data_IF_527587880460
#
_entry.id   IF_527587880460
#
_cell.length_a   1.000
_cell.length_b   1.000
_cell.length_c   1.000
_cell.angle_alpha   90.00
_cell.angle_beta   90.00
_cell.angle_gamma   90.00
#
_symmetry.space_group_name_H-M   'P 1'
#
loop_
_entity.id
_entity.type
_entity.pdbx_description
1 polymer ?
#
# COMPACT_ATOMS: atom_id res chain seq x y z
N UNK A 1 2.63 16.33 -6.92
CA UNK A 1 3.43 15.55 -6.46
C UNK A 1 1.94 14.40 -6.84
N UNK A 2 2.24 13.19 -7.15
CA UNK A 2 1.11 11.93 -7.74
C UNK A 2 0.33 11.11 -6.17
N UNK A 3 0.08 11.74 -5.40
CA UNK A 3 -0.19 11.15 -4.13
C UNK A 3 -1.85 12.25 -4.32
N UNK A 4 -2.62 11.95 -3.86
CA UNK A 4 -4.06 12.15 -3.38
C UNK A 4 -4.87 11.44 -2.23
N UNK A 5 -5.19 12.16 -1.39
CA UNK A 5 -5.64 11.84 -0.13
C UNK A 5 -7.20 12.54 0.15
N UNK A 6 -7.34 13.85 -0.62
CA UNK A 6 -8.67 14.19 -0.23
C UNK A 6 -10.01 13.89 -0.25
N UNK A 7 -10.19 12.27 -1.19
CA UNK A 7 -11.59 12.27 -1.05
C UNK A 7 -11.63 10.92 -0.59
N UNK A 8 -10.38 10.72 0.48
CA UNK A 8 -10.49 9.50 1.32
C UNK A 8 -11.05 9.72 2.91
N UNK A 9 -12.02 8.52 3.02
CA UNK A 9 -13.07 8.75 4.54
C UNK A 9 -12.41 7.73 5.49
N UNK A 10 -11.26 8.44 6.26
CA UNK A 10 -10.54 7.58 7.24
C UNK A 10 -11.71 7.11 8.17
N UNK A 11 -12.01 6.00 8.63
CA UNK A 11 -12.86 5.28 9.30
C UNK A 11 -13.90 4.96 9.04
N UNK A 12 -14.23 4.96 7.62
CA UNK A 12 -15.71 4.67 7.08
C UNK A 12 -16.38 3.68 7.74
N UNK A 13 -15.36 2.49 7.34
CA UNK A 13 -15.97 1.32 8.04
C UNK A 13 -16.05 0.92 9.38
N UNK A 14 -15.46 1.72 10.32
CA UNK A 14 -15.38 1.50 11.99
C UNK A 14 -16.85 2.16 11.91
N UNK A 15 -16.81 3.14 11.61
CA UNK A 15 -18.22 4.33 11.67
C UNK A 15 -19.44 3.73 11.33
N UNK A 16 -19.50 2.67 9.83
CA UNK A 16 -20.37 2.00 9.73
C UNK A 16 -20.74 0.46 10.34
N UNK A 17 -19.99 -0.01 10.86
CA UNK A 17 -19.86 -1.28 11.79
C UNK A 17 -20.22 -0.52 13.26
N UNK A 18 -20.48 0.53 13.53
CA UNK A 18 -20.18 1.20 14.77
C UNK A 18 -19.49 1.44 15.87
N UNK A 19 -18.39 1.16 15.26
CA UNK A 19 -17.17 0.98 16.18
C UNK A 19 -16.42 2.03 16.67
N UNK A 20 -16.90 3.36 15.75
CA UNK A 20 -16.72 4.89 16.33
C UNK A 20 -18.25 5.75 15.73
N UNK A 21 -18.14 6.57 16.50
CA UNK A 21 -19.41 7.67 16.60
C UNK A 21 -19.40 8.26 15.11
N UNK A 22 -20.59 8.93 15.04
CA UNK A 22 -20.28 10.15 13.96
C UNK A 22 -19.12 11.33 14.19
N UNK A 23 -19.21 11.72 15.52
CA UNK A 23 -18.78 12.89 15.76
C UNK A 23 -16.93 12.68 15.81
N UNK A 24 -16.58 11.01 16.61
CA UNK A 24 -15.14 10.24 16.29
C UNK A 24 -14.81 10.52 14.74
N UNK A 25 -15.70 9.83 13.77
CA UNK A 25 -15.16 10.12 12.54
C UNK A 25 -14.97 11.28 11.80
N UNK A 26 -15.77 12.38 12.20
CA UNK A 26 -15.65 13.80 11.64
C UNK A 26 -14.04 14.27 12.45
N UNK A 27 -13.98 13.93 13.31
CA UNK A 27 -12.76 14.23 14.20
C UNK A 27 -11.17 13.87 13.62
N UNK A 28 -11.67 12.44 13.48
CA UNK A 28 -10.40 11.68 12.89
C UNK A 28 -10.30 12.58 11.82
N UNK A 29 -11.55 12.82 11.14
CA UNK A 29 -11.02 13.03 9.18
C UNK A 29 -10.57 14.71 8.90
N UNK A 30 -11.42 15.25 9.98
CA UNK A 30 -10.71 16.95 10.09
C UNK A 30 -8.91 16.85 10.53
N UNK A 31 -8.24 15.94 11.47
CA UNK A 31 -7.05 15.65 12.11
C UNK A 31 -6.09 14.56 11.36
N UNK A 32 -6.76 14.03 10.19
CA UNK A 32 -5.59 13.04 9.01
C UNK A 32 -5.39 14.07 8.20
N UNK A 33 -4.42 14.60 8.07
CA UNK A 33 -4.01 15.29 6.63
C UNK A 33 -3.18 14.47 6.35
N UNK A 34 -2.51 14.41 5.04
CA UNK A 34 -1.54 14.49 3.41
C UNK A 34 -0.44 13.97 3.95
N UNK A 35 0.27 14.03 3.00
CA UNK A 35 1.95 13.86 3.06
C UNK A 35 2.43 15.37 2.79
N UNK A 36 3.58 15.56 3.25
CA UNK A 36 3.69 17.53 3.02
C UNK A 36 4.93 16.92 1.55
N UNK A 37 5.04 18.27 0.84
CA UNK A 37 5.42 18.17 -0.31
C UNK A 37 7.10 17.66 0.12
N UNK A 38 7.66 16.96 -1.29
CA UNK A 38 8.83 16.23 -1.19
C UNK A 38 10.15 17.08 -0.62
N UNK A 39 9.87 18.56 -1.07
CA UNK A 39 10.79 19.71 -0.72
C UNK A 39 10.64 19.64 1.25
N UNK A 40 9.79 19.34 1.71
CA UNK A 40 8.98 19.87 2.97
C UNK A 40 9.28 18.76 4.38
N UNK A 41 9.63 17.36 3.18
CA UNK A 41 9.85 16.52 4.15
C UNK A 41 11.31 16.49 4.81
N UNK A 42 11.26 16.16 5.62
CA UNK A 42 12.39 15.64 6.93
C UNK A 42 12.93 13.85 6.32
N UNK A 43 14.19 13.93 5.97
CA UNK A 43 14.67 12.01 6.22
C UNK A 43 14.49 11.60 7.49
N UNK A 44 13.97 10.63 7.34
CA UNK A 44 13.27 9.50 8.03
C UNK A 44 14.85 8.61 8.27
N UNK A 45 14.63 7.95 9.49
CA UNK A 45 16.23 7.11 9.55
C UNK A 45 15.57 5.65 8.87
N UNK A 46 16.43 4.75 8.82
CA UNK A 46 16.42 3.53 8.06
C UNK A 46 15.98 2.44 9.19
N UNK A 47 14.88 2.06 8.91
CA UNK A 47 13.94 1.29 10.14
C UNK A 47 14.60 -0.02 10.61
N UNK A 48 15.82 -0.64 9.51
CA UNK A 48 16.67 -1.72 9.72
C UNK A 48 18.05 -1.62 10.76
N UNK A 49 18.53 -0.52 10.67
CA UNK A 49 19.64 0.24 11.66
C UNK A 49 19.43 0.59 13.08
N UNK A 50 19.22 -0.39 13.85
CA UNK A 50 18.69 -0.11 15.48
C UNK A 50 17.20 0.22 15.99
N UNK A 51 17.08 0.28 17.48
CA UNK A 51 15.68 0.34 17.65
C UNK A 51 15.09 1.41 16.98
N UNK A 52 13.85 1.75 16.71
CA UNK A 52 13.22 2.57 16.71
C UNK A 52 13.00 3.65 17.85
N UNK A 53 13.37 4.37 17.45
CA UNK A 53 13.60 5.82 18.28
C UNK A 53 13.06 7.26 16.85
N UNK A 54 12.48 8.56 18.16
CA UNK A 54 12.19 9.48 17.59
C UNK A 54 12.92 10.22 16.11
N UNK A 55 14.23 9.74 16.54
CA UNK A 55 15.65 10.78 15.86
C UNK A 55 15.94 9.60 14.60
N UNK A 56 15.58 8.54 14.98
CA UNK A 56 16.15 7.36 14.16
C UNK A 56 14.98 6.75 13.20
N UNK A 57 13.86 5.93 13.03
CA UNK A 57 13.03 5.45 12.56
C UNK A 57 11.85 5.34 13.52
N UNK A 58 10.58 5.96 12.80
CA UNK A 58 9.17 6.23 14.21
C UNK A 58 8.07 6.20 13.04
N UNK A 59 7.75 4.47 12.76
CA UNK A 59 6.52 4.14 12.21
C UNK A 59 5.25 4.99 12.09
N UNK A 60 5.48 5.02 13.63
CA UNK A 60 4.23 6.25 14.02
C UNK A 60 4.39 7.87 13.70
N UNK A 61 5.41 8.46 13.16
CA UNK A 61 6.18 9.55 13.38
C UNK A 61 4.86 10.39 12.07
N UNK A 62 4.59 11.66 12.63
CA UNK A 62 4.06 12.53 12.19
C UNK A 62 5.16 13.93 11.35
N UNK A 63 6.07 13.60 11.43
CA UNK A 63 7.03 14.67 10.98
C UNK A 63 7.38 14.65 9.29
N UNK A 64 6.41 13.99 8.44
CA UNK A 64 6.46 14.03 7.02
C UNK A 64 4.78 13.87 6.66
N UNK A 65 4.13 14.46 7.76
CA UNK A 65 2.72 14.71 7.58
C UNK A 65 2.34 16.20 7.92
N UNK A 66 0.87 16.56 7.27
CA UNK A 66 0.38 17.91 7.22
C UNK A 66 -0.37 17.54 9.00
N UNK A 67 -0.38 18.44 9.53
CA UNK A 67 -1.29 18.13 11.13
C UNK A 67 -2.50 19.24 11.48
N UNK A 68 -3.47 19.13 11.95
CA UNK A 68 -4.28 19.81 12.09
C UNK A 68 -3.52 20.93 13.23
N UNK A 69 -4.27 22.22 13.00
CA UNK A 69 -3.42 23.63 13.48
C UNK A 69 -4.62 24.50 14.68
N UNK A 70 -4.57 24.20 16.09
CA UNK A 70 -5.84 24.49 16.66
C UNK A 70 -7.23 23.79 16.13
N UNK A 71 -7.94 24.49 15.96
CA UNK A 71 -9.66 24.77 15.34
C UNK A 71 -9.16 24.15 13.75
N UNK A 72 -8.25 24.62 12.95
CA UNK A 72 -7.93 24.38 11.87
C UNK A 72 -7.88 23.05 11.16
N UNK A 73 -8.51 22.27 10.64
CA UNK A 73 -8.19 20.87 10.22
C UNK A 73 -7.08 20.82 9.11
N UNK A 74 -6.38 19.37 9.01
CA UNK A 74 -5.34 19.06 8.99
C UNK A 74 -5.39 19.22 7.38
N UNK A 75 -4.58 19.81 6.34
CA UNK A 75 -4.61 20.11 5.30
C UNK A 75 -4.47 18.71 4.43
N UNK A 76 -5.29 18.26 3.60
CA UNK A 76 -5.41 16.88 2.42
C UNK A 76 -4.29 17.15 1.23
N UNK A 77 -3.95 16.60 1.24
CA UNK A 77 -3.03 16.29 -0.40
C UNK A 77 -3.31 16.06 -1.51
N UNK A 78 -3.47 17.07 -2.15
CA UNK A 78 -4.23 17.21 -3.48
C UNK A 78 -3.41 16.52 -4.65
N UNK A 79 -3.59 15.16 -5.54
CA UNK A 79 -2.55 14.55 -6.00
C UNK A 79 -2.55 15.58 -7.78
N UNK A 80 -1.07 15.78 -8.11
CA UNK A 80 -1.63 16.63 -9.42
C UNK A 80 -1.64 16.21 -10.67
N UNK A 81 -2.37 16.19 -11.49
CA UNK A 81 -2.50 15.04 -12.97
C UNK A 81 -1.71 15.28 -13.69
N UNK A 82 -1.11 16.03 -13.73
CA UNK A 82 0.55 16.24 -14.61
C UNK A 82 1.30 14.68 -14.28
N UNK A 83 1.77 14.88 -12.95
CA UNK A 83 2.66 13.89 -11.94
C UNK A 83 2.04 12.79 -12.55
N UNK A 84 0.25 12.86 -12.07
CA UNK A 84 0.18 11.14 -12.17
C UNK A 84 0.01 10.88 -13.53
N UNK A 85 -0.10 11.44 -14.43
CA UNK A 85 -0.09 10.58 -15.87
C UNK A 85 1.30 10.51 -15.77
N UNK A 86 2.23 11.55 -15.98
CA UNK A 86 4.12 11.37 -15.97
C UNK A 86 4.27 10.02 -15.57
N UNK A 87 3.74 9.34 -14.16
CA UNK A 87 4.04 8.44 -13.57
C UNK A 87 3.80 6.93 -14.12
N UNK A 88 2.62 6.76 -14.80
CA UNK A 88 2.00 6.05 -15.25
C UNK A 88 2.25 5.71 -16.49
N UNK A 89 2.78 7.28 -17.71
CA UNK A 89 3.51 7.05 -19.00
C UNK A 89 4.85 6.18 -18.58
N UNK A 90 5.50 6.39 -17.48
CA UNK A 90 7.01 6.32 -17.27
C UNK A 90 7.06 4.75 -17.09
N UNK A 91 6.37 3.84 -16.85
CA UNK A 91 6.29 2.77 -16.86
C UNK A 91 6.20 2.14 -14.91
N UNK A 92 6.56 3.24 -14.54
CA UNK A 92 7.20 2.82 -13.05
C UNK A 92 6.14 2.55 -11.77
N UNK A 93 4.69 2.22 -12.89
CA UNK A 93 3.10 1.97 -12.27
C UNK A 93 2.99 0.80 -12.33
N UNK A 94 2.70 -0.17 -12.36
CA UNK A 94 2.13 -1.45 -12.69
C UNK A 94 1.14 -0.73 -13.34
N UNK A 95 0.29 -0.66 -14.18
CA UNK A 95 -1.13 -0.72 -14.89
C UNK A 95 -2.05 -1.63 -15.26
N UNK A 96 -1.54 -2.94 -15.17
CA UNK A 96 -2.15 -4.20 -15.37
C UNK A 96 -2.17 -4.28 -16.34
N UNK A 97 -1.24 -4.29 -17.62
CA UNK A 97 -1.21 -4.72 -18.82
C UNK A 97 0.07 -6.23 -18.67
N UNK A 98 -0.67 -7.11 -18.79
CA UNK A 98 0.07 -8.31 -18.45
C UNK A 98 -0.13 -9.66 -20.14
N UNK A 99 1.00 -9.87 -20.39
CA UNK A 99 0.49 -10.69 -21.39
C UNK A 99 1.53 -12.30 -21.30
N UNK A 100 2.18 -12.61 -19.79
CA UNK A 100 2.87 -13.38 -19.53
C UNK A 100 2.29 -14.08 -18.10
N UNK A 101 2.38 -15.41 -17.90
CA UNK A 101 1.83 -15.84 -17.39
C UNK A 101 2.90 -15.36 -15.73
N UNK A 102 2.14 -15.58 -14.99
CA UNK A 102 2.78 -14.79 -13.25
C UNK A 102 2.15 -15.43 -12.00
N UNK A 103 3.29 -15.76 -11.14
CA UNK A 103 2.68 -16.75 -9.88
C UNK A 103 3.21 -15.50 -9.01
N UNK A 104 2.41 -14.99 -8.64
CA UNK A 104 2.49 -14.28 -7.44
C UNK A 104 2.54 -14.63 -6.30
N UNK A 105 4.04 -15.42 -5.58
CA UNK A 105 4.27 -16.18 -4.94
C UNK A 105 4.67 -15.00 -3.25
N UNK A 106 3.76 -15.12 -2.51
CA UNK A 106 4.01 -14.36 -1.02
C UNK A 106 4.03 -14.84 0.10
N UNK A 107 4.56 -14.31 1.22
CA UNK A 107 3.85 -14.99 2.54
C UNK A 107 3.03 -14.47 2.88
N UNK A 108 1.93 -15.04 3.65
CA UNK A 108 0.97 -14.99 4.32
C UNK A 108 0.93 -14.25 6.21
N UNK A 109 1.34 -12.59 6.24
CA UNK A 109 2.01 -12.04 7.08
C UNK A 109 0.80 -11.09 7.93
N UNK A 110 -0.52 -11.03 7.03
CA UNK A 110 -1.16 -10.22 7.59
C UNK A 110 -1.47 -10.07 9.27
N UNK A 111 -1.58 -11.18 10.05
CA UNK A 111 -1.67 -10.92 11.46
C UNK A 111 -0.38 -9.92 12.69
N UNK A 112 0.67 -10.05 11.47
CA UNK A 112 1.88 -9.59 11.80
C UNK A 112 2.16 -8.29 11.70
N UNK A 113 1.06 -7.33 10.65
CA UNK A 113 1.09 -6.35 10.43
C UNK A 113 2.16 -6.02 9.34
N UNK A 114 2.47 -6.89 8.31
CA UNK A 114 3.62 -6.62 7.89
C UNK A 114 2.97 -5.30 6.49
N UNK A 115 4.02 -4.80 6.20
CA UNK A 115 3.94 -3.94 5.00
C UNK A 115 4.02 -4.33 4.10
N UNK A 116 4.31 -5.55 3.56
CA UNK A 116 4.24 -6.57 2.40
C UNK A 116 2.83 -7.39 2.56
N UNK A 117 1.79 -6.99 3.02
CA UNK A 117 0.67 -7.74 2.83
C UNK A 117 -0.13 -7.94 1.64
N UNK A 118 -1.08 -8.96 1.33
CA UNK A 118 -1.57 -9.78 0.72
C UNK A 118 -2.85 -8.63 -0.35
N UNK A 119 -2.93 -7.50 0.42
CA UNK A 119 -3.86 -6.28 -0.26
C UNK A 119 -2.98 -5.84 -1.66
N UNK A 120 -1.48 -6.09 -1.56
CA UNK A 120 -0.63 -5.46 -2.95
C UNK A 120 -1.25 -6.92 -4.23
N UNK A 121 -0.95 -8.05 -3.83
CA UNK A 121 -1.54 -9.03 -4.71
C UNK A 121 -2.79 -8.67 -5.68
N UNK A 122 -3.60 -8.56 -4.74
CA UNK A 122 -5.36 -8.11 -4.88
C UNK A 122 -5.15 -6.98 -5.72
N UNK A 123 -4.70 -5.75 -5.11
CA UNK A 123 -4.61 -4.36 -6.17
C UNK A 123 -3.72 -4.80 -7.70
N UNK A 124 -2.66 -5.69 -7.76
CA UNK A 124 -2.17 -5.66 -8.91
C UNK A 124 -3.62 -6.76 -9.61
N UNK A 125 -4.27 -7.64 -9.52
CA UNK A 125 -5.17 -8.56 -9.86
C UNK A 125 -6.03 -7.29 -10.56
N UNK A 126 -6.86 -6.41 -9.92
CA UNK A 126 -7.70 -5.55 -10.02
C UNK A 126 -7.70 -4.72 -11.50
N UNK A 127 -5.99 -4.37 -10.96
CA UNK A 127 -5.14 -4.04 -12.34
C UNK A 127 -5.47 -4.12 -13.66
N UNK A 128 -5.30 -6.32 -13.36
CA UNK A 128 -5.16 -6.75 -14.50
C UNK A 128 -6.59 -6.61 -15.05
N UNK A 129 -7.48 -7.42 -14.12
CA UNK A 129 -8.95 -7.25 -14.43
C UNK A 129 -9.28 -5.93 -15.29
N UNK A 130 -9.03 -4.87 -14.86
CA UNK A 130 -9.22 -3.80 -15.42
C UNK A 130 -8.79 -3.31 -16.82
N UNK A 131 -7.60 -3.60 -16.63
CA UNK A 131 -7.07 -3.30 -17.97
C UNK A 131 -7.05 -4.35 -19.40
N UNK A 132 -7.07 -5.69 -18.96
CA UNK A 132 -7.64 -6.72 -20.10
C UNK A 132 -8.86 -7.67 -19.84
N UNK A 133 -9.40 -6.99 -18.59
CA UNK A 133 -11.06 -7.70 -18.80
C UNK A 133 -11.08 -9.23 -18.26
N UNK A 134 -9.62 -10.05 -17.91
CA UNK A 134 -9.44 -11.06 -16.91
C UNK A 134 -8.40 -10.52 -16.44
N UNK A 135 -8.07 -11.76 -15.45
CA UNK A 135 -6.88 -12.11 -14.76
C UNK A 135 -6.88 -13.39 -15.06
N UNK A 136 -6.98 -14.11 -15.70
CA UNK A 136 -5.85 -15.48 -16.15
C UNK A 136 -4.47 -15.55 -16.15
N UNK A 137 -4.07 -14.59 -16.82
CA UNK A 137 -2.29 -14.72 -16.34
C UNK A 137 -1.74 -14.77 -15.09
N UNK A 138 -2.49 -14.35 -14.38
CA UNK A 138 -2.26 -13.83 -12.60
C UNK A 138 -2.46 -15.43 -11.57
N UNK A 139 -1.76 -15.84 -11.24
CA UNK A 139 -1.77 -16.92 -10.32
C UNK A 139 -1.32 -16.95 -8.82
N UNK A 140 -1.83 -16.17 -7.53
CA UNK A 140 -1.43 -15.39 -5.95
C UNK A 140 -1.49 -16.94 -5.43
N UNK A 141 -0.58 -16.90 -5.01
CA UNK A 141 0.40 -18.44 -3.98
C UNK A 141 0.60 -17.77 -2.67
N UNK A 142 0.14 -18.30 -1.44
CA UNK A 142 0.42 -17.44 0.10
C UNK A 142 1.02 -19.26 0.54
N UNK A 143 2.05 -19.13 1.07
CA UNK A 143 3.54 -19.84 1.97
C UNK A 143 2.67 -18.86 3.69
N UNK A 144 3.14 -19.97 4.98
CA UNK A 144 3.39 -19.63 6.45
C UNK A 144 4.98 -19.26 5.54
N UNK A 145 5.38 -17.90 6.60
CA UNK A 145 6.67 -17.27 6.67
C UNK A 145 6.87 -17.25 7.58
N UNK A 146 6.33 -17.72 8.88
CA UNK A 146 6.66 -17.73 10.26
C UNK A 146 8.07 -19.24 10.55
N UNK A 147 9.31 -18.55 11.23
CA UNK A 147 10.44 -19.24 11.07
C UNK A 147 10.72 -20.92 11.35
N UNK A 148 9.85 -21.05 12.05
CA UNK A 148 9.30 -22.73 11.67
C UNK A 148 8.58 -23.26 10.78
N UNK A 149 8.44 -22.38 10.15
CA UNK A 149 7.22 -22.95 8.56
C UNK A 149 8.18 -22.84 7.47
N UNK A 150 9.36 -22.46 7.23
CA UNK A 150 9.78 -20.89 6.31
C UNK A 150 9.64 -22.77 4.94
N UNK A 151 8.89 -22.20 4.28
CA UNK A 151 8.76 -23.37 3.16
C UNK A 151 9.21 -22.40 1.77
N UNK A 152 10.32 -23.64 0.85
CA UNK A 152 10.81 -22.95 0.01
C UNK A 152 10.11 -23.61 -1.08
N UNK A 153 8.84 -23.48 -2.04
CA UNK A 153 8.62 -23.45 -3.68
C UNK A 153 8.73 -22.94 -4.86
N UNK A 154 9.84 -23.00 -4.79
CA UNK A 154 10.31 -22.21 -5.88
C UNK A 154 10.67 -23.43 -7.00
N UNK A 155 11.12 -24.57 -6.78
CA UNK A 155 11.20 -26.05 -7.44
C UNK A 155 9.37 -25.95 -7.90
N UNK A 156 8.42 -25.66 -7.60
CA UNK A 156 7.53 -26.47 -7.79
C UNK A 156 6.59 -24.93 -8.58
N UNK A 157 7.23 -23.65 -8.18
CA UNK A 157 6.54 -22.43 -9.42
C UNK A 157 7.41 -22.57 -10.30
N UNK A 158 8.51 -23.21 -10.51
CA UNK A 158 8.96 -23.13 -11.43
C UNK A 158 8.52 -24.27 -12.90
N UNK A 159 8.59 -25.62 -11.99
CA UNK A 159 7.67 -26.81 -12.35
C UNK A 159 6.06 -25.97 -13.19
N UNK A 160 5.38 -25.41 -12.66
CA UNK A 160 4.38 -24.72 -12.95
C UNK A 160 3.96 -23.98 -13.80
N UNK A 161 5.02 -22.91 -13.84
CA UNK A 161 5.42 -22.21 -15.00
C UNK A 161 5.85 -22.50 -15.87
N UNK A 162 6.82 -23.49 -16.10
CA UNK A 162 6.70 -24.17 -17.42
C UNK A 162 5.74 -25.00 -17.94
N UNK A 163 4.77 -25.74 -17.26
CA UNK A 163 3.66 -26.36 -17.83
C UNK A 163 2.99 -25.61 -18.49
N UNK A 164 2.91 -24.11 -17.67
CA UNK A 164 1.64 -23.10 -18.30
C UNK A 164 2.37 -22.36 -19.69
N UNK A 165 3.24 -22.55 -20.29
CA UNK A 165 4.01 -22.26 -21.03
C UNK A 165 4.26 -22.93 -21.75
N UNK A 166 4.32 -24.24 -22.39
CA UNK A 166 4.38 -25.15 -22.87
C UNK A 166 2.96 -25.96 -23.40
#
# INVERSE_FOLDING_TARGET
>A
MPWDNVGVQYGLRALNEGAITPEEFLDLNAKVGGWKHPSDMVQEGFPFLGEPTPDNFDPWSRRNMNLANGDAPAPRTQGDLQAIRALYDSGMVFDGQLNIPIIDWRHYLEEELDMHNSHQSFSARQRIESRMGNSDNQVIWFTDARPARVFDQTGQALDVLHEWVT
#
